data_IF_596136361209
#
_entry.id   IF_596136361209
#
_cell.length_a   1.000
_cell.length_b   1.000
_cell.length_c   1.000
_cell.angle_alpha   90.00
_cell.angle_beta   90.00
_cell.angle_gamma   90.00
#
_symmetry.space_group_name_H-M   'P 1'
#
loop_
_entity.id
_entity.type
_entity.pdbx_description
1 polymer ?
#
# COMPACT_ATOMS: atom_id res chain seq x y z
N UNK A 1 -6.95 -9.41 -10.84
CA UNK A 1 -7.45 -8.51 -12.23
C UNK A 1 -7.92 -7.02 -12.13
N UNK A 2 -6.87 -6.08 -12.22
CA UNK A 2 -6.83 -4.65 -12.60
C UNK A 2 -7.88 -4.23 -13.79
N UNK A 3 -9.03 -3.83 -13.53
CA UNK A 3 -10.10 -3.65 -14.50
C UNK A 3 -9.87 -2.08 -14.91
N UNK A 4 -8.99 -2.00 -15.55
CA UNK A 4 -8.79 -0.33 -16.51
C UNK A 4 -9.90 0.50 -16.05
N UNK A 5 -9.95 1.81 -15.69
CA UNK A 5 -10.93 2.67 -15.82
C UNK A 5 -12.14 2.62 -17.16
N UNK A 6 -13.25 2.38 -17.14
CA UNK A 6 -13.44 2.77 -18.52
C UNK A 6 -14.26 4.06 -18.91
N UNK A 7 -14.16 5.35 -18.87
CA UNK A 7 -14.24 6.32 -18.87
C UNK A 7 -15.34 6.66 -19.99
N UNK A 8 -15.79 5.77 -21.05
CA UNK A 8 -16.88 5.79 -22.35
C UNK A 8 -17.76 5.16 -21.11
N UNK A 9 -17.77 3.70 -20.22
CA UNK A 9 -18.69 3.31 -19.60
C UNK A 9 -19.01 4.89 -18.30
N UNK A 10 -18.43 5.17 -17.46
CA UNK A 10 -18.48 6.11 -16.74
C UNK A 10 -19.21 7.21 -16.92
N UNK A 11 -18.83 8.02 -18.09
CA UNK A 11 -19.51 9.24 -18.78
C UNK A 11 -20.78 8.40 -19.62
N UNK A 12 -21.33 7.87 -19.58
CA UNK A 12 -22.70 6.79 -19.72
C UNK A 12 -23.60 7.31 -18.62
N UNK A 13 -23.10 6.40 -17.46
CA UNK A 13 -23.51 6.22 -16.19
C UNK A 13 -23.63 7.45 -15.94
N UNK A 14 -23.11 8.51 -15.83
CA UNK A 14 -23.28 10.00 -15.34
C UNK A 14 -23.98 10.84 -16.26
N UNK A 15 -24.13 10.49 -17.46
CA UNK A 15 -25.40 11.07 -18.51
C UNK A 15 -26.95 10.48 -18.02
N UNK A 16 -26.88 8.96 -17.86
CA UNK A 16 -27.91 8.45 -17.11
C UNK A 16 -28.45 8.49 -15.63
N UNK A 17 -27.72 9.29 -14.79
CA UNK A 17 -27.89 10.05 -14.13
C UNK A 17 -28.27 11.53 -13.66
N UNK A 18 -28.31 12.24 -15.21
CA UNK A 18 -29.17 13.35 -15.59
C UNK A 18 -27.67 14.13 -15.10
N UNK A 19 -26.40 13.87 -15.50
CA UNK A 19 -25.28 15.11 -15.73
C UNK A 19 -25.03 15.22 -17.26
N UNK A 20 -24.99 16.28 -17.63
CA UNK A 20 -24.76 17.10 -18.66
C UNK A 20 -23.44 16.57 -19.35
N UNK A 21 -23.43 16.13 -20.48
CA UNK A 21 -22.56 15.34 -20.98
C UNK A 21 -21.07 16.20 -21.13
N UNK A 22 -21.06 17.47 -20.81
CA UNK A 22 -19.98 17.90 -20.90
C UNK A 22 -18.96 17.96 -19.56
N UNK A 23 -20.17 18.15 -18.33
CA UNK A 23 -19.39 17.44 -17.65
C UNK A 23 -19.29 16.21 -16.42
N UNK A 24 -20.02 14.79 -17.46
CA UNK A 24 -20.06 14.36 -17.44
C UNK A 24 -18.39 13.00 -18.15
N UNK A 25 -18.62 13.96 -19.26
CA UNK A 25 -16.45 13.96 -19.61
C UNK A 25 -15.87 14.60 -18.90
N UNK A 26 -15.94 16.01 -18.45
CA UNK A 26 -14.42 16.17 -17.26
C UNK A 26 -14.55 15.54 -16.03
N UNK A 27 -15.60 14.89 -15.80
CA UNK A 27 -15.25 13.73 -13.97
C UNK A 27 -14.71 12.67 -14.62
N UNK A 28 -15.11 12.37 -15.94
CA UNK A 28 -15.02 11.02 -15.72
C UNK A 28 -13.03 11.02 -16.33
N UNK A 29 -12.68 12.03 -17.01
CA UNK A 29 -11.18 12.64 -16.94
C UNK A 29 -10.56 13.56 -15.42
N UNK A 30 -11.29 13.55 -15.16
CA UNK A 30 -10.84 13.87 -13.76
C UNK A 30 -10.56 12.91 -12.61
N UNK A 31 -11.34 11.63 -12.60
CA UNK A 31 -10.97 10.07 -12.08
C UNK A 31 -10.23 9.15 -13.04
N UNK A 32 -10.23 9.29 -14.27
CA UNK A 32 -8.72 8.75 -14.80
C UNK A 32 -7.81 9.34 -14.41
N UNK A 33 -7.44 10.43 -14.48
CA UNK A 33 -6.02 11.35 -14.01
C UNK A 33 -5.40 11.30 -12.60
N UNK A 34 -6.82 11.34 -11.60
CA UNK A 34 -6.61 10.84 -9.81
C UNK A 34 -6.22 9.01 -10.24
N UNK A 35 -6.42 8.26 -10.86
CA UNK A 35 -6.62 7.21 -10.83
C UNK A 35 -5.07 6.91 -11.29
N UNK A 36 -4.46 7.77 -12.38
CA UNK A 36 -3.01 7.66 -12.84
C UNK A 36 -2.33 8.37 -11.88
N UNK A 37 -2.35 9.06 -10.98
CA UNK A 37 -1.73 9.80 -10.62
C UNK A 37 -1.09 9.44 -8.90
N UNK A 38 -2.15 8.31 -8.90
CA UNK A 38 -2.25 7.34 -7.46
C UNK A 38 -1.03 6.58 -7.35
N UNK A 39 0.71 6.70 -7.13
CA UNK A 39 1.42 6.08 -6.56
C UNK A 39 0.48 4.52 -6.28
N UNK A 40 0.74 3.68 -6.99
CA UNK A 40 0.16 2.27 -6.74
C UNK A 40 0.93 1.33 -5.74
N UNK A 41 0.97 1.79 -4.35
CA UNK A 41 1.31 1.05 -3.76
C UNK A 41 0.95 -0.62 -4.21
N UNK A 42 1.81 -1.56 -4.89
CA UNK A 42 1.31 -2.66 -5.48
C UNK A 42 1.43 -3.14 -4.46
N UNK A 43 0.53 -4.31 -4.01
CA UNK A 43 0.30 -5.55 -3.09
C UNK A 43 1.73 -6.21 -2.87
N UNK A 44 2.20 -6.24 -3.96
CA UNK A 44 3.65 -6.77 -3.94
C UNK A 44 4.90 -5.99 -2.96
N UNK A 45 5.14 -4.39 -3.18
CA UNK A 45 5.50 -4.31 -2.48
C UNK A 45 4.81 -3.44 -1.10
N UNK A 46 3.86 -3.62 -1.19
CA UNK A 46 3.32 -4.09 0.59
C UNK A 46 3.82 -4.94 1.10
N UNK A 47 3.84 -6.22 0.57
CA UNK A 47 3.98 -7.53 1.25
C UNK A 47 5.97 -7.36 1.41
N UNK A 48 6.79 -6.86 0.20
CA UNK A 48 7.66 -6.85 0.45
C UNK A 48 9.01 -5.65 1.68
N UNK A 49 7.50 -4.82 2.17
CA UNK A 49 7.54 -3.71 2.90
C UNK A 49 7.23 -4.09 4.33
N UNK A 50 6.41 -5.42 4.16
CA UNK A 50 6.07 -6.11 5.33
C UNK A 50 7.22 -7.58 5.49
N UNK A 51 7.83 -7.94 5.05
CA UNK A 51 9.01 -9.13 4.35
C UNK A 51 9.87 -7.83 5.32
N UNK A 52 10.32 -7.01 4.77
CA UNK A 52 11.34 -6.17 5.38
C UNK A 52 11.18 -6.12 6.75
N UNK A 53 10.32 -5.57 7.23
CA UNK A 53 10.12 -5.52 8.75
C UNK A 53 9.80 -6.69 9.46
N UNK A 54 9.27 -7.61 9.06
CA UNK A 54 9.75 -8.97 9.87
C UNK A 54 10.93 -9.53 10.34
N UNK A 55 11.87 -9.46 8.82
CA UNK A 55 13.38 -9.47 9.32
C UNK A 55 14.07 -8.52 9.75
N UNK A 56 13.76 -6.98 9.92
CA UNK A 56 14.36 -6.26 10.99
C UNK A 56 14.17 -6.78 12.58
N UNK A 57 13.08 -6.93 12.96
CA UNK A 57 11.83 -7.79 13.85
C UNK A 57 12.90 -8.86 14.81
N UNK A 58 13.04 -9.69 13.82
CA UNK A 58 13.75 -11.05 13.89
C UNK A 58 15.39 -11.00 14.58
N UNK A 59 16.23 -9.92 13.28
CA UNK A 59 17.40 -9.09 14.18
C UNK A 59 17.51 -8.78 15.40
N UNK A 60 16.33 -7.80 15.74
CA UNK A 60 16.37 -7.36 17.00
C UNK A 60 16.27 -8.08 18.13
N UNK A 61 15.37 -9.29 18.05
CA UNK A 61 14.60 -10.38 18.85
C UNK A 61 16.44 -11.00 19.23
N UNK A 62 16.80 -11.21 18.28
CA UNK A 62 17.91 -12.21 18.22
C UNK A 62 19.01 -11.18 19.01
N UNK A 63 19.31 -10.16 18.30
CA UNK A 63 20.51 -9.28 19.34
C UNK A 63 19.98 -9.22 20.80
N UNK A 64 18.92 -8.86 21.21
CA UNK A 64 18.56 -8.94 22.32
C UNK A 64 18.73 -10.02 23.78
N UNK A 65 18.14 -11.31 22.49
CA UNK A 65 18.56 -12.56 23.48
C UNK A 65 20.06 -13.03 23.38
N UNK A 66 20.67 -12.33 22.94
CA UNK A 66 22.38 -12.37 22.79
C UNK A 66 22.81 -11.46 23.82
N UNK A 67 22.41 -10.76 23.79
CA UNK A 67 22.73 -9.56 25.09
C UNK A 67 22.11 -10.15 26.55
N UNK A 68 21.20 -10.96 26.69
CA UNK A 68 20.45 -11.43 28.05
C UNK A 68 21.60 -12.37 28.12
N UNK A 69 21.96 -13.15 27.01
CA UNK A 69 22.66 -14.74 27.36
C UNK A 69 24.14 -14.23 27.62
N UNK A 70 24.69 -12.86 26.85
CA UNK A 70 26.11 -12.66 27.46
C UNK A 70 26.17 -11.20 29.13
N UNK A 71 25.21 -10.87 29.34
CA UNK A 71 24.70 -10.53 31.02
C UNK A 71 24.57 -11.30 31.45
N UNK A 72 23.53 -12.67 31.43
CA UNK A 72 24.10 -13.76 32.33
C UNK A 72 25.43 -14.30 32.51
N UNK A 73 26.36 -14.22 31.70
CA UNK A 73 27.72 -15.16 31.71
C UNK A 73 28.82 -14.03 32.40
N UNK A 74 28.08 -12.81 32.50
CA UNK A 74 29.41 -12.13 32.88
C UNK A 74 29.14 -11.22 34.38
N UNK A 75 27.83 -11.89 34.66
CA UNK A 75 28.07 -11.85 36.20
C UNK A 75 27.69 -12.89 37.45
N UNK A 76 28.95 -12.88 37.78
CA UNK A 76 29.70 -14.07 39.05
C UNK A 76 28.63 -13.81 39.78
N UNK A 77 27.21 -14.58 39.95
CA UNK A 77 26.50 -13.97 41.34
C UNK A 77 24.89 -13.89 41.21
N UNK A 78 24.43 -14.44 40.31
CA UNK A 78 22.82 -15.48 39.99
C UNK A 78 23.04 -16.66 39.57
#
# INVERSE_FOLDING_TARGET
MSRAFDTAATVRDLQAAGVGRGQAEALAAACRKASEDRDHVTRAELEAAVAKQEVRLLKWVLGVAAAVVAALKLLPGL
#
